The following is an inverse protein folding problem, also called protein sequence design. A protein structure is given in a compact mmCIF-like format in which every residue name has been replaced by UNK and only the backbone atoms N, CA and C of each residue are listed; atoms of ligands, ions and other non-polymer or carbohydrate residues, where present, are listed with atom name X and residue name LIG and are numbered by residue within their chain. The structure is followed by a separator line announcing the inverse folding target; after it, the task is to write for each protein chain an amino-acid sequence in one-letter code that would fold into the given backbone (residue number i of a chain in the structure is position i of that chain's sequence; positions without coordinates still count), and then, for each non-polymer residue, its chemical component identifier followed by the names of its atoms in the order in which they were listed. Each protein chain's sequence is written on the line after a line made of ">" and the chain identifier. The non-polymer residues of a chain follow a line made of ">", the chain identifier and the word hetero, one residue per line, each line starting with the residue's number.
data_IF_014035952322
#
_entry.id   IF_014035952322
#
_cell.length_a   1.000
_cell.length_b   1.000
_cell.length_c   1.000
_cell.angle_alpha   90.00
_cell.angle_beta   90.00
_cell.angle_gamma   90.00
#
_symmetry.space_group_name_H-M   'P 1'
#
loop_
_entity.id
_entity.type
_entity.pdbx_description
1 polymer ?
#
# COMPACT_ATOMS: atom_id res chain seq x y z
N UNK A 1 -7.41 -11.19 -52.83
CA UNK A 1 -6.10 -10.22 -52.78
C UNK A 1 -5.54 -10.85 -53.85
N UNK A 2 -4.94 -9.73 -54.97
CA UNK A 2 -4.67 -10.27 -56.25
C UNK A 2 -3.11 -10.24 -55.90
N UNK A 3 -2.11 -10.95 -56.55
CA UNK A 3 -0.66 -11.04 -56.36
C UNK A 3 -0.61 -9.75 -57.21
N UNK A 4 0.94 -8.86 -56.75
CA UNK A 4 1.17 -7.79 -57.52
C UNK A 4 2.66 -8.40 -58.25
N UNK A 5 1.92 -7.89 -59.63
CA UNK A 5 2.62 -8.22 -61.18
C UNK A 5 3.75 -7.54 -60.46
N UNK A 6 5.12 -8.22 -60.92
CA UNK A 6 6.20 -7.61 -61.52
C UNK A 6 6.63 -6.33 -62.34
N UNK A 7 6.73 -5.19 -61.71
CA UNK A 7 7.31 -4.01 -62.91
C UNK A 7 8.22 -4.44 -64.03
N UNK A 8 8.57 -4.10 -64.79
CA UNK A 8 9.22 -4.10 -65.96
C UNK A 8 11.35 -4.29 -65.35
N UNK A 9 11.22 -3.12 -64.64
CA UNK A 9 12.31 -2.69 -63.79
C UNK A 9 12.78 -3.68 -62.57
N UNK A 10 11.65 -4.72 -61.87
CA UNK A 10 11.83 -5.58 -60.99
C UNK A 10 12.25 -7.14 -61.82
N UNK A 11 11.55 -7.19 -63.06
CA UNK A 11 12.52 -8.50 -63.67
C UNK A 11 13.82 -8.21 -64.17
N UNK A 12 14.31 -6.98 -64.27
CA UNK A 12 15.56 -6.80 -64.86
C UNK A 12 16.72 -7.03 -63.80
N UNK A 13 16.38 -7.01 -62.42
CA UNK A 13 16.65 -6.45 -61.13
C UNK A 13 16.61 -7.94 -60.26
N UNK A 14 15.98 -8.64 -60.99
CA UNK A 14 15.87 -9.90 -59.98
C UNK A 14 15.38 -9.76 -58.56
N UNK A 15 14.56 -8.76 -58.08
CA UNK A 15 14.13 -7.77 -56.94
C UNK A 15 12.71 -8.30 -56.84
N UNK A 16 12.55 -9.67 -55.43
CA UNK A 16 11.74 -10.68 -55.05
C UNK A 16 11.11 -9.76 -54.05
N UNK A 17 9.58 -9.45 -54.46
CA UNK A 17 8.73 -8.60 -53.62
C UNK A 17 8.44 -9.57 -52.47
N UNK A 18 8.71 -8.82 -51.76
CA UNK A 18 8.55 -9.47 -50.02
C UNK A 18 7.23 -9.56 -49.34
N UNK A 19 6.33 -8.32 -50.73
CA UNK A 19 5.21 -8.99 -49.74
C UNK A 19 4.22 -10.14 -50.31
N UNK A 20 4.61 -10.58 -51.50
CA UNK A 20 4.18 -11.67 -52.36
C UNK A 20 4.26 -12.80 -51.65
N UNK A 21 5.78 -13.17 -50.90
CA UNK A 21 5.93 -14.35 -50.22
C UNK A 21 5.08 -14.50 -48.85
N UNK A 22 4.66 -13.22 -48.45
CA UNK A 22 4.15 -13.45 -47.24
C UNK A 22 2.52 -13.59 -47.56
N UNK A 23 1.87 -13.07 -48.82
CA UNK A 23 0.95 -13.26 -48.92
C UNK A 23 0.20 -15.08 -48.96
N UNK A 24 2.06 -15.43 -49.91
CA UNK A 24 1.51 -16.95 -50.44
C UNK A 24 1.75 -17.83 -49.49
N UNK A 25 2.39 -17.28 -47.94
CA UNK A 25 2.71 -17.91 -46.77
C UNK A 25 1.00 -17.56 -45.85
N UNK A 26 0.78 -16.54 -46.29
CA UNK A 26 -0.63 -16.30 -45.36
C UNK A 26 -1.71 -16.85 -46.02
N UNK A 27 -1.69 -16.97 -47.37
CA UNK A 27 -3.01 -18.07 -48.15
C UNK A 27 -2.79 -19.51 -47.98
N UNK A 28 -1.73 -20.06 -48.33
CA UNK A 28 -1.49 -21.07 -47.63
C UNK A 28 -1.97 -21.21 -46.37
N UNK A 29 -1.73 -20.66 -45.11
CA UNK A 29 -2.59 -21.04 -44.14
C UNK A 29 -3.78 -21.02 -43.62
N UNK A 30 -4.04 -20.24 -44.72
CA UNK A 30 -5.52 -19.82 -44.61
C UNK A 30 -6.59 -20.93 -45.29
N UNK A 31 -5.81 -21.57 -46.11
CA UNK A 31 -6.02 -22.63 -46.95
C UNK A 31 -6.00 -24.28 -45.99
N UNK A 32 -5.86 -24.23 -44.97
CA UNK A 32 -5.77 -25.22 -44.12
C UNK A 32 -6.52 -25.27 -42.67
N UNK A 33 -7.27 -25.99 -42.48
CA UNK A 33 -8.60 -26.20 -41.71
C UNK A 33 -7.61 -26.47 -40.25
N UNK A 34 -6.64 -27.39 -40.21
CA UNK A 34 -5.77 -27.62 -39.09
C UNK A 34 -4.26 -27.66 -39.03
N UNK A 35 -3.52 -26.70 -37.95
CA UNK A 35 -2.30 -27.10 -37.99
C UNK A 35 -1.52 -28.31 -38.16
N UNK A 36 -1.87 -29.26 -38.02
CA UNK A 36 -1.50 -30.68 -38.06
C UNK A 36 -1.35 -31.08 -39.59
N UNK A 37 -1.77 -30.47 -40.73
CA UNK A 37 -2.14 -30.39 -42.02
C UNK A 37 -1.10 -29.67 -42.99
N UNK A 38 -0.20 -29.12 -41.92
CA UNK A 38 0.59 -28.32 -42.67
C UNK A 38 2.29 -29.30 -43.24
N UNK A 39 2.15 -28.70 -44.79
CA UNK A 39 3.69 -29.78 -44.94
C UNK A 39 4.40 -28.74 -45.17
N UNK A 40 5.27 -29.49 -44.26
CA UNK A 40 7.01 -28.40 -44.36
C UNK A 40 7.31 -28.30 -45.53
N UNK A 41 7.19 -28.97 -46.66
CA UNK A 41 7.21 -29.29 -47.90
C UNK A 41 7.32 -28.13 -49.05
N UNK A 42 6.03 -27.63 -48.56
CA UNK A 42 5.18 -26.28 -48.97
C UNK A 42 6.15 -25.57 -49.54
N UNK A 43 6.44 -25.03 -47.24
CA UNK A 43 7.33 -24.17 -47.01
C UNK A 43 8.50 -24.07 -47.50
N UNK A 44 9.32 -24.91 -48.24
CA UNK A 44 10.55 -25.33 -47.95
C UNK A 44 11.01 -25.06 -49.41
N UNK A 45 9.58 -25.68 -50.27
CA UNK A 45 9.20 -24.97 -52.18
C UNK A 45 8.92 -23.62 -52.16
N UNK A 46 8.51 -22.73 -51.16
CA UNK A 46 8.74 -21.15 -51.28
C UNK A 46 10.02 -20.48 -50.74
N UNK A 47 10.23 -21.28 -49.69
CA UNK A 47 11.90 -20.83 -49.20
C UNK A 47 12.84 -21.07 -50.79
N UNK A 48 12.70 -21.69 -51.53
CA UNK A 48 13.49 -22.37 -52.57
C UNK A 48 13.29 -20.98 -54.17
N UNK A 49 11.59 -21.02 -53.85
CA UNK A 49 11.03 -20.30 -54.97
C UNK A 49 11.73 -18.47 -55.14
N UNK A 50 11.81 -18.22 -54.28
CA UNK A 50 12.35 -16.77 -53.72
C UNK A 50 13.51 -16.55 -53.22
N UNK A 51 14.17 -17.72 -52.76
CA UNK A 51 15.49 -17.60 -52.27
C UNK A 51 15.82 -16.72 -50.85
N UNK A 52 15.10 -16.78 -50.03
CA UNK A 52 14.68 -15.95 -48.74
C UNK A 52 14.81 -17.39 -47.88
N UNK A 53 15.64 -17.38 -46.80
CA UNK A 53 15.38 -17.41 -45.57
C UNK A 53 14.30 -16.84 -44.53
N UNK A 54 13.28 -17.77 -44.44
CA UNK A 54 11.86 -16.90 -44.01
C UNK A 54 11.78 -16.89 -42.44
N UNK A 55 12.82 -17.82 -41.79
CA UNK A 55 12.73 -17.83 -40.55
C UNK A 55 13.44 -16.64 -39.92
N UNK A 56 14.88 -16.36 -40.52
CA UNK A 56 15.60 -15.41 -40.40
C UNK A 56 14.62 -14.09 -40.56
N UNK A 57 14.48 -13.93 -41.67
CA UNK A 57 13.75 -12.20 -42.13
C UNK A 57 12.14 -12.03 -41.44
N UNK A 58 11.67 -13.02 -40.95
CA UNK A 58 10.37 -12.87 -40.42
C UNK A 58 10.02 -13.46 -38.91
N UNK A 59 11.31 -13.41 -38.23
CA UNK A 59 11.52 -14.32 -36.90
C UNK A 59 10.42 -13.59 -35.90
N UNK A 60 10.23 -12.04 -36.11
CA UNK A 60 9.46 -11.27 -35.09
C UNK A 60 8.10 -11.68 -35.39
N UNK A 61 7.51 -11.57 -36.30
CA UNK A 61 6.36 -12.03 -36.60
C UNK A 61 6.07 -13.40 -36.34
N UNK A 62 6.77 -14.60 -36.56
CA UNK A 62 6.66 -15.70 -36.51
C UNK A 62 6.69 -15.94 -34.44
N UNK A 63 7.08 -15.08 -34.04
CA UNK A 63 7.56 -15.17 -32.76
C UNK A 63 6.07 -14.52 -31.98
N UNK A 64 5.92 -13.73 -32.64
CA UNK A 64 4.47 -12.99 -32.09
C UNK A 64 2.82 -14.12 -32.22
N UNK A 65 3.23 -14.28 -33.53
CA UNK A 65 2.19 -15.55 -33.89
C UNK A 65 1.91 -16.79 -33.18
N UNK A 66 3.50 -17.19 -33.03
CA UNK A 66 3.66 -18.58 -31.75
C UNK A 66 2.82 -17.84 -30.44
N UNK A 67 3.24 -16.98 -29.96
CA UNK A 67 2.83 -16.04 -28.91
C UNK A 67 1.31 -16.00 -28.60
N UNK A 68 1.27 -15.99 -29.71
CA UNK A 68 -0.64 -15.89 -29.84
C UNK A 68 -1.89 -17.09 -30.02
N UNK A 69 -1.01 -18.15 -30.63
CA UNK A 69 -1.52 -19.17 -30.35
C UNK A 69 -1.35 -19.82 -29.45
N UNK A 70 0.06 -19.66 -28.66
CA UNK A 70 0.03 -19.99 -27.30
C UNK A 70 -1.18 -19.21 -25.94
N UNK A 71 -1.10 -18.11 -26.06
CA UNK A 71 -2.67 -17.41 -25.64
C UNK A 71 -3.89 -17.95 -25.87
N UNK A 72 -3.85 -18.55 -27.10
CA UNK A 72 -5.32 -19.09 -27.27
C UNK A 72 -5.37 -20.50 -26.85
N UNK A 73 -4.46 -21.61 -26.79
CA UNK A 73 -4.22 -22.53 -26.05
C UNK A 73 -4.39 -22.16 -24.50
N UNK A 74 -3.88 -21.14 -23.68
CA UNK A 74 -3.78 -21.38 -22.47
C UNK A 74 -5.29 -20.59 -22.44
N UNK A 75 -6.12 -20.32 -22.84
CA UNK A 75 -7.34 -19.57 -22.60
C UNK A 75 -8.44 -20.86 -21.40
N UNK A 76 -8.28 -21.91 -21.66
CA UNK A 76 -8.82 -22.74 -20.53
C UNK A 76 -7.58 -23.34 -19.41
N UNK A 77 -6.25 -22.29 -19.43
CA UNK A 77 -5.49 -22.85 -18.54
C UNK A 77 -4.98 -24.22 -18.66
N UNK A 78 -5.29 -24.74 -19.13
CA UNK A 78 -4.40 -26.28 -19.45
C UNK A 78 -3.98 -26.17 -21.34
N UNK A 79 -2.95 -27.34 -21.67
CA UNK A 79 -2.77 -27.71 -22.40
C UNK A 79 -2.59 -29.41 -22.93
N UNK A 80 -3.63 -29.18 -23.64
CA UNK A 80 -3.81 -30.44 -24.31
C UNK A 80 -3.09 -31.29 -25.10
N UNK A 81 -3.26 -32.28 -25.22
CA UNK A 81 -1.75 -33.27 -25.87
C UNK A 81 -1.91 -32.92 -27.63
N UNK A 82 -3.41 -32.63 -28.43
CA UNK A 82 -3.15 -31.77 -28.94
C UNK A 82 -2.48 -30.40 -29.37
N UNK A 83 -2.90 -29.50 -28.65
CA UNK A 83 -2.32 -28.47 -28.50
C UNK A 83 -0.91 -28.31 -28.41
N UNK A 84 -0.14 -29.15 -27.39
CA UNK A 84 1.21 -29.15 -27.58
C UNK A 84 1.90 -30.11 -28.82
N UNK A 85 1.18 -30.72 -29.47
CA UNK A 85 1.83 -31.50 -30.99
C UNK A 85 1.29 -30.40 -31.86
N UNK A 86 0.89 -29.07 -31.65
CA UNK A 86 0.38 -27.80 -32.34
C UNK A 86 1.44 -26.97 -32.66
N UNK A 87 1.92 -27.11 -31.24
CA UNK A 87 2.91 -25.73 -30.82
C UNK A 87 4.48 -26.47 -30.86
N UNK A 88 4.85 -28.02 -30.91
CA UNK A 88 6.03 -28.35 -31.57
C UNK A 88 5.97 -28.43 -33.59
N UNK A 89 4.96 -28.27 -33.75
CA UNK A 89 4.54 -28.18 -35.34
C UNK A 89 4.80 -26.93 -36.00
N UNK A 90 4.44 -26.09 -35.17
CA UNK A 90 4.37 -24.24 -35.07
C UNK A 90 6.31 -24.17 -34.95
N UNK A 91 6.36 -24.59 -33.78
CA UNK A 91 8.30 -24.47 -33.87
C UNK A 91 9.38 -25.15 -34.68
N UNK A 92 8.55 -26.10 -35.47
CA UNK A 92 9.60 -26.84 -36.04
C UNK A 92 9.44 -25.53 -37.41
N UNK A 93 7.91 -25.48 -38.04
CA UNK A 93 7.77 -24.45 -38.94
C UNK A 93 8.58 -23.53 -38.96
N UNK A 94 8.60 -22.34 -38.06
CA UNK A 94 8.86 -21.31 -37.81
C UNK A 94 10.83 -21.30 -37.53
N UNK A 95 10.98 -22.55 -37.47
CA UNK A 95 12.49 -22.91 -36.99
C UNK A 95 12.71 -21.81 -35.80
N UNK A 96 12.09 -22.25 -35.18
CA UNK A 96 12.32 -21.25 -33.47
C UNK A 96 13.15 -22.02 -32.58
N UNK A 97 14.41 -21.14 -32.17
CA UNK A 97 15.23 -21.71 -31.38
C UNK A 97 14.47 -22.58 -29.71
N UNK A 98 14.57 -22.98 -29.38
CA UNK A 98 14.20 -24.02 -28.08
C UNK A 98 14.36 -23.53 -27.09
N UNK A 99 15.18 -22.09 -26.55
CA UNK A 99 15.12 -21.83 -26.14
C UNK A 99 14.51 -20.36 -25.73
N UNK A 100 14.80 -19.98 -27.11
CA UNK A 100 13.41 -19.04 -26.92
C UNK A 100 11.97 -18.97 -26.57
N UNK A 101 11.34 -20.13 -27.00
CA UNK A 101 9.96 -20.75 -26.76
C UNK A 101 9.79 -21.02 -25.57
N UNK A 102 11.18 -21.95 -24.76
CA UNK A 102 11.16 -22.13 -23.23
C UNK A 102 10.88 -20.71 -22.18
N UNK A 103 11.22 -19.94 -23.02
CA UNK A 103 11.40 -18.43 -22.24
C UNK A 103 9.72 -17.75 -22.31
N UNK A 104 9.40 -17.87 -23.20
CA UNK A 104 8.13 -17.49 -23.81
C UNK A 104 6.81 -18.39 -22.80
N UNK A 105 7.18 -19.87 -23.16
CA UNK A 105 6.39 -20.78 -21.88
C UNK A 105 6.36 -20.59 -20.39
N UNK A 106 7.95 -19.82 -19.71
CA UNK A 106 7.74 -19.50 -19.41
C UNK A 106 7.24 -18.09 -18.68
N UNK A 107 7.62 -17.24 -19.18
CA UNK A 107 6.81 -16.10 -19.19
C UNK A 107 5.31 -15.69 -19.32
N UNK A 108 5.00 -16.67 -20.09
CA UNK A 108 3.37 -17.03 -20.16
C UNK A 108 2.78 -17.72 -19.53
N UNK A 109 3.15 -18.68 -18.60
CA UNK A 109 2.57 -19.95 -17.77
C UNK A 109 3.09 -19.30 -16.40
N UNK A 110 3.72 -17.92 -15.84
CA UNK A 110 4.15 -17.00 -14.58
C UNK A 110 3.20 -16.19 -14.75
N UNK A 111 2.60 -16.00 -15.71
CA UNK A 111 1.77 -14.94 -15.78
C UNK A 111 0.74 -15.12 -15.44
N UNK A 112 0.29 -16.44 -16.16
CA UNK A 112 -1.25 -16.76 -15.79
C UNK A 112 -1.40 -17.39 -14.64
N UNK A 113 -0.29 -17.73 -13.99
CA UNK A 113 -0.20 -18.35 -12.69
C UNK A 113 -0.59 -16.82 -11.35
N UNK A 114 0.58 -15.99 -11.58
CA UNK A 114 0.29 -14.96 -10.93
C UNK A 114 -1.33 -14.09 -10.97
N UNK A 115 -1.78 -14.13 -11.87
CA UNK A 115 -3.44 -13.88 -12.64
C UNK A 115 -4.35 -14.14 -11.49
N UNK A 116 -4.44 -16.09 -11.68
CA UNK A 116 -4.90 -16.61 -10.83
C UNK A 116 -4.57 -16.20 -9.50
N UNK A 117 -3.34 -16.54 -9.49
CA UNK A 117 -3.29 -16.10 -7.43
C UNK A 117 -3.93 -14.74 -7.44
N UNK A 118 -3.72 -13.40 -7.71
CA UNK A 118 -4.11 -12.31 -8.04
C UNK A 118 -6.00 -12.25 -7.44
N UNK A 119 -6.47 -13.37 -8.44
CA UNK A 119 -7.87 -13.70 -8.23
C UNK A 119 -8.43 -14.19 -7.31
N UNK A 120 -7.28 -14.97 -6.79
CA UNK A 120 -7.88 -15.80 -5.29
C UNK A 120 -7.70 -15.16 -4.60
N UNK A 121 -6.52 -13.81 -4.49
CA UNK A 121 -6.37 -13.63 -3.10
C UNK A 121 -7.29 -12.22 -3.01
N UNK A 122 -8.19 -12.10 -3.79
CA UNK A 122 -8.75 -10.69 -4.12
C UNK A 122 -9.98 -10.61 -2.41
N UNK A 123 -10.65 -11.65 -2.33
CA UNK A 123 -11.09 -11.69 -0.82
C UNK A 123 -10.63 -12.14 0.20
N UNK A 124 -9.37 -12.00 0.33
CA UNK A 124 -8.62 -12.12 1.64
C UNK A 124 -8.68 -13.88 2.07
N UNK A 125 -9.18 -14.66 1.84
CA UNK A 125 -9.48 -16.00 2.49
C UNK A 125 -8.93 -17.38 0.92
N UNK A 126 -8.24 -18.07 1.37
CA UNK A 126 -8.11 -19.04 0.29
C UNK A 126 -8.07 -20.70 0.67
N UNK A 127 -9.50 -20.91 0.79
CA UNK A 127 -9.91 -22.11 0.69
C UNK A 127 -9.37 -23.43 0.07
N UNK A 128 -9.70 -24.50 0.39
CA UNK A 128 -8.71 -25.52 0.06
C UNK A 128 -9.34 -26.51 -1.67
N UNK A 129 -10.43 -25.80 -2.28
CA UNK A 129 -10.74 -26.02 -3.30
C UNK A 129 -9.41 -25.05 -4.20
N UNK A 130 -9.14 -23.80 -3.55
CA UNK A 130 -8.68 -23.12 -4.06
C UNK A 130 -6.63 -23.33 -4.43
N UNK A 131 -6.74 -23.66 -3.31
CA UNK A 131 -5.09 -24.58 -2.99
C UNK A 131 -5.35 -25.84 -4.16
N UNK A 132 -6.59 -26.46 -4.09
CA UNK A 132 -6.50 -27.84 -5.00
C UNK A 132 -5.88 -27.28 -6.50
N UNK A 133 -6.50 -26.31 -6.76
CA UNK A 133 -6.68 -25.48 -7.96
C UNK A 133 -5.21 -24.87 -8.75
N UNK A 134 -4.78 -24.49 -7.81
CA UNK A 134 -3.23 -23.73 -7.59
C UNK A 134 -2.33 -24.56 -7.95
N UNK A 135 -2.44 -26.41 -6.90
CA UNK A 135 -1.60 -27.06 -7.33
C UNK A 135 -1.71 -27.62 -8.51
N UNK A 136 -3.21 -27.84 -8.98
CA UNK A 136 -3.19 -28.51 -10.63
C UNK A 136 -3.07 -27.78 -11.55
N UNK A 137 -2.72 -25.80 -11.26
CA UNK A 137 -2.40 -25.21 -12.21
C UNK A 137 -1.06 -25.39 -12.34
N UNK A 138 -0.30 -25.18 -11.11
CA UNK A 138 0.85 -25.77 -11.12
C UNK A 138 1.68 -27.10 -11.59
N UNK A 139 0.78 -28.01 -11.43
CA UNK A 139 1.20 -28.89 -12.69
C UNK A 139 0.75 -29.46 -13.81
N UNK A 140 -0.03 -28.54 -14.33
CA UNK A 140 -0.62 -28.40 -15.55
C UNK A 140 0.54 -27.38 -16.58
N UNK A 141 0.66 -25.79 -15.49
CA UNK A 141 1.62 -25.28 -16.05
C UNK A 141 3.16 -25.23 -16.35
N UNK A 142 3.54 -26.84 -15.45
CA UNK A 142 4.96 -27.04 -14.95
C UNK A 142 6.04 -26.20 -14.42
N UNK A 143 5.17 -25.54 -13.42
CA UNK A 143 5.84 -24.24 -13.04
C UNK A 143 6.86 -25.11 -11.42
N UNK A 144 8.07 -25.10 -11.45
CA UNK A 144 8.77 -25.44 -10.55
C UNK A 144 8.58 -24.79 -9.13
N UNK A 145 8.14 -25.93 -8.48
CA UNK A 145 7.74 -25.59 -6.85
C UNK A 145 7.97 -24.69 -6.16
N UNK A 146 9.04 -24.41 -6.11
CA UNK A 146 10.13 -23.19 -5.44
C UNK A 146 9.59 -22.46 -6.05
N UNK A 147 9.39 -21.32 -7.39
CA UNK A 147 8.72 -20.72 -7.86
C UNK A 147 7.53 -20.22 -7.78
N UNK A 148 6.49 -21.49 -7.96
CA UNK A 148 5.33 -21.04 -7.43
C UNK A 148 4.85 -20.69 -5.97
N UNK A 149 6.12 -21.19 -5.27
CA UNK A 149 5.66 -20.85 -3.76
C UNK A 149 6.35 -19.67 -3.33
N UNK A 150 7.10 -18.42 -4.28
CA UNK A 150 7.94 -17.40 -4.22
C UNK A 150 6.70 -17.11 -4.59
N UNK A 151 5.95 -17.15 -5.84
CA UNK A 151 5.24 -16.10 -6.67
C UNK A 151 3.44 -15.88 -5.49
N UNK A 152 3.54 -16.82 -4.77
CA UNK A 152 2.29 -16.81 -3.87
C UNK A 152 2.77 -15.94 -2.85
N UNK A 153 3.83 -16.24 -1.86
CA UNK A 153 4.23 -15.80 -0.82
C UNK A 153 4.43 -14.14 -1.34
N UNK A 154 5.10 -13.89 -2.41
CA UNK A 154 4.94 -12.36 -2.85
C UNK A 154 4.16 -11.57 -3.38
N UNK A 155 2.86 -12.19 -3.68
CA UNK A 155 1.67 -11.54 -4.17
C UNK A 155 0.75 -11.54 -2.99
N UNK A 156 0.71 -12.72 -1.76
CA UNK A 156 0.07 -12.04 -0.78
C UNK A 156 0.56 -11.64 0.43
N UNK A 157 2.00 -11.34 0.40
CA UNK A 157 2.58 -10.33 1.44
C UNK A 157 2.45 -8.90 0.47
N UNK A 158 1.96 -8.58 -0.70
CA UNK A 158 1.74 -7.18 -1.12
C UNK A 158 0.08 -7.19 -1.22
N UNK A 159 -0.28 -7.93 -1.01
CA UNK A 159 -1.76 -8.08 -0.68
C UNK A 159 -2.00 -7.81 0.66
N UNK A 160 -1.67 -7.99 1.72
CA UNK A 160 -1.31 -7.73 3.30
C UNK A 160 -1.05 -6.50 3.35
N UNK A 161 0.62 -6.22 2.63
CA UNK A 161 0.58 -4.65 3.20
C UNK A 161 -0.31 -3.49 2.56
N UNK A 162 -1.02 -3.76 1.61
CA UNK A 162 -1.78 -2.67 0.68
C UNK A 162 -3.04 -2.69 1.98
N UNK A 163 -3.30 -3.86 2.50
CA UNK A 163 -4.79 -3.83 3.38
C UNK A 163 -4.29 -3.43 4.79
N UNK A 164 -2.42 -3.80 5.01
CA UNK A 164 -1.77 -2.49 6.13
C UNK A 164 -2.08 -1.27 6.39
N UNK A 165 -1.72 -0.54 4.90
CA UNK A 165 -1.52 0.62 4.58
C UNK A 165 -2.68 1.26 4.28
N UNK A 166 -3.53 0.50 4.38
CA UNK A 166 -5.20 1.05 4.44
C UNK A 166 -5.48 1.17 5.72
N UNK A 167 -5.29 0.18 6.81
CA UNK A 167 -5.64 0.54 7.97
C UNK A 167 -4.98 1.39 8.53
N UNK A 168 -3.65 1.56 8.32
CA UNK A 168 -2.97 2.46 9.46
C UNK A 168 -3.15 4.08 8.60
N UNK A 169 -3.67 3.92 7.36
CA UNK A 169 -3.68 5.72 6.78
C UNK A 169 -4.06 6.32 7.58
N UNK A 170 -5.00 6.52 8.47
CA UNK A 170 -5.67 7.41 9.28
C UNK A 170 -4.84 7.64 10.61
N UNK A 171 -3.71 7.23 10.96
CA UNK A 171 -2.84 6.89 11.91
C UNK A 171 -3.41 6.31 13.47
N UNK A 172 -4.46 5.70 13.31
CA UNK A 172 -5.16 4.84 14.09
C UNK A 172 -5.12 2.83 13.85
N UNK A 173 -5.41 2.47 14.76
CA UNK A 173 -5.56 0.89 14.33
C UNK A 173 -6.47 0.35 15.77
N UNK A 174 -8.02 0.27 15.45
CA UNK A 174 -8.87 -0.50 15.84
C UNK A 174 -8.98 -1.91 15.88
N UNK A 175 -9.32 -2.55 17.32
CA UNK A 175 -9.39 -3.70 17.67
C UNK A 175 -10.17 -4.90 16.73
N UNK A 176 -10.75 -4.07 15.83
CA UNK A 176 -11.85 -4.69 14.54
C UNK A 176 -10.64 -5.15 13.04
N UNK A 177 -10.06 -3.80 12.80
CA UNK A 177 -8.76 -3.91 11.39
C UNK A 177 -7.71 -4.95 12.04
N UNK A 178 -7.22 -4.94 13.52
CA UNK A 178 -6.26 -5.82 13.96
C UNK A 178 -6.69 -7.28 13.77
N UNK A 179 -7.95 -7.64 14.00
CA UNK A 179 -8.53 -8.69 13.76
C UNK A 179 -8.75 -9.18 12.69
N UNK A 180 -9.12 -8.40 11.47
CA UNK A 180 -8.98 -8.83 10.07
C UNK A 180 -8.01 -9.05 9.46
N UNK A 181 -7.04 -8.32 10.28
CA UNK A 181 -5.32 -8.29 9.21
C UNK A 181 -4.69 -9.37 10.11
N UNK A 182 -4.91 -9.86 10.87
CA UNK A 182 -4.52 -11.43 12.08
C UNK A 182 -5.53 -12.70 10.76
N UNK A 183 -7.08 -12.46 10.64
CA UNK A 183 -7.45 -13.30 10.01
C UNK A 183 -7.25 -13.32 8.47
N UNK A 184 -6.72 -12.22 8.05
CA UNK A 184 -6.33 -12.64 6.66
C UNK A 184 -5.15 -13.38 6.49
N UNK A 185 -3.75 -12.35 7.74
CA UNK A 185 -2.80 -13.30 7.58
C UNK A 185 -2.48 -14.86 7.57
N UNK A 186 -3.21 -15.19 8.56
CA UNK A 186 -3.27 -16.93 8.95
C UNK A 186 -4.54 -17.32 8.13
N UNK A 187 -5.36 -17.09 7.50
CA UNK A 187 -5.69 -17.50 5.85
C UNK A 187 -5.13 -17.37 4.91
N UNK A 188 -3.87 -16.74 4.35
CA UNK A 188 -2.70 -16.64 3.89
C UNK A 188 -1.80 -17.10 4.13
N UNK A 189 -1.16 -18.16 5.21
CA UNK A 189 -0.45 -18.54 5.69
C UNK A 189 1.00 -17.87 5.54
N UNK A 190 0.87 -16.30 6.17
CA UNK A 190 1.81 -15.27 6.23
C UNK A 190 1.76 -14.90 6.84
N UNK A 191 3.11 -14.50 7.67
CA UNK A 191 3.25 -13.32 9.38
C UNK A 191 2.84 -12.42 8.64
N UNK A 192 1.92 -11.34 9.99
CA UNK A 192 1.78 -10.59 9.75
C UNK A 192 2.97 -9.43 10.51
N UNK A 193 3.20 -8.92 8.99
CA UNK A 193 4.94 -7.57 9.13
C UNK A 193 4.05 -6.15 8.73
N UNK A 194 4.13 -5.33 10.33
CA UNK A 194 3.73 -3.70 10.12
C UNK A 194 4.97 -3.35 8.81
N UNK A 195 6.05 -4.05 8.47
CA UNK A 195 7.27 -3.69 7.82
C UNK A 195 8.27 -2.39 8.50
N UNK A 196 8.07 -1.58 8.40
CA UNK A 196 9.46 -0.23 9.15
C UNK A 196 8.62 0.47 10.37
N UNK A 197 7.56 0.11 10.99
CA UNK A 197 6.61 0.60 11.81
C UNK A 197 7.13 -0.09 13.19
N UNK A 198 7.78 0.90 13.84
CA UNK A 198 7.86 0.50 15.46
C UNK A 198 6.83 0.05 16.19
N UNK A 199 7.03 -0.63 17.39
CA UNK A 199 6.28 -1.48 18.70
C UNK A 199 5.28 -0.10 18.98
N UNK A 200 6.23 0.77 18.87
CA UNK A 200 5.36 2.48 19.82
C UNK A 200 5.23 3.11 19.04
N UNK A 201 5.32 2.87 17.89
CA UNK A 201 3.91 3.71 16.83
C UNK A 201 2.93 2.65 16.92
N UNK A 202 2.87 1.16 16.74
CA UNK A 202 1.56 0.76 16.61
C UNK A 202 0.46 0.84 17.91
N UNK A 203 1.55 1.00 18.90
CA UNK A 203 0.75 1.12 20.45
C UNK A 203 -0.13 1.95 20.30
N UNK A 204 0.88 3.39 19.55
CA UNK A 204 -0.22 4.72 19.71
C UNK A 204 -1.51 5.45 18.98
N UNK A 205 -1.01 4.13 17.60
CA UNK A 205 -2.04 4.08 16.82
C UNK A 205 -3.67 3.19 17.88
N UNK A 206 -2.87 1.93 18.32
CA UNK A 206 -4.25 1.52 19.26
C UNK A 206 -4.52 2.32 20.22
N UNK A 207 -4.07 3.45 20.92
CA UNK A 207 -4.28 4.06 21.80
C UNK A 207 -5.03 5.28 20.97
N UNK A 208 -4.64 6.15 20.34
CA UNK A 208 -5.59 6.99 19.20
C UNK A 208 -6.82 6.26 18.89
N UNK A 209 -7.19 5.03 18.92
CA UNK A 209 -8.32 4.26 18.81
C UNK A 209 -9.51 4.37 19.37
N UNK A 210 -8.38 4.08 20.88
CA UNK A 210 -9.19 3.55 22.26
C UNK A 210 -9.78 5.20 23.11
N UNK A 211 -8.53 6.21 22.47
CA UNK A 211 -8.99 7.39 23.15
C UNK A 211 -10.48 7.78 22.27
N UNK A 212 -10.29 7.67 20.94
CA UNK A 212 -11.32 7.87 20.38
C UNK A 212 -12.96 7.54 20.54
N UNK A 213 -12.46 6.06 20.58
CA UNK A 213 -14.33 5.16 20.46
C UNK A 213 -14.08 4.18 21.53
N UNK A 214 -13.42 3.92 22.67
CA UNK A 214 -13.30 2.98 23.62
C UNK A 214 -13.30 3.85 24.68
N UNK A 215 -13.43 3.19 25.81
CA UNK A 215 -13.23 4.04 27.03
C UNK A 215 -11.92 4.71 27.49
N UNK A 216 -11.85 5.42 28.14
CA UNK A 216 -10.94 6.23 28.88
C UNK A 216 -9.72 5.19 29.78
N UNK A 217 -8.79 4.46 29.05
CA UNK A 217 -8.23 3.80 30.20
C UNK A 217 -7.59 4.90 31.93
N UNK A 218 -8.34 4.32 32.70
CA UNK A 218 -7.82 4.80 34.05
C UNK A 218 -5.97 4.21 34.56
N UNK A 219 -5.97 5.55 34.84
CA UNK A 219 -4.02 5.48 35.81
C UNK A 219 -4.35 5.38 36.94
N UNK A 220 -4.04 4.83 37.63
CA UNK A 220 -3.55 4.96 39.35
C UNK A 220 -2.79 5.69 39.84
N UNK A 221 -2.89 6.78 40.95
CA UNK A 221 -2.24 8.01 40.64
C UNK A 221 -1.92 7.70 42.39
N UNK A 222 -0.82 8.30 42.96
CA UNK A 222 -0.62 8.55 44.17
C UNK A 222 -0.89 9.83 45.22
N UNK A 223 -1.86 10.70 44.48
CA UNK A 223 -2.42 11.63 44.92
C UNK A 223 -3.70 11.46 45.02
N UNK A 224 -4.07 12.40 45.87
CA UNK A 224 -5.68 12.26 46.90
C UNK A 224 -6.52 13.03 45.91
N UNK A 225 -7.33 12.14 44.67
CA UNK A 225 -8.83 12.72 44.37
C UNK A 225 -10.12 12.63 45.19
N UNK A 226 -10.85 13.09 44.25
CA UNK A 226 -12.28 13.11 44.95
C UNK A 226 -13.08 12.17 44.56
N UNK A 227 -13.57 11.77 45.70
CA UNK A 227 -15.32 10.62 45.36
C UNK A 227 -15.47 10.82 43.89
N UNK A 228 -15.52 9.56 43.32
CA UNK A 228 -16.18 9.21 41.80
C UNK A 228 -15.23 9.98 40.96
N UNK A 229 -13.75 10.63 41.31
CA UNK A 229 -12.67 10.94 40.90
C UNK A 229 -11.69 9.94 39.89
N UNK A 230 -11.58 9.93 38.41
CA UNK A 230 -10.75 8.97 37.92
C UNK A 230 -9.57 10.23 37.30
N UNK A 231 -8.28 9.34 36.94
CA UNK A 231 -7.49 10.05 35.85
C UNK A 231 -7.28 9.45 34.61
N UNK A 232 -7.01 10.00 33.88
CA UNK A 232 -6.80 9.28 32.82
C UNK A 232 -5.60 9.40 32.02
N UNK A 233 -4.96 10.42 32.45
CA UNK A 233 -3.46 11.01 31.93
C UNK A 233 -2.45 11.79 33.20
N UNK A 234 -1.30 10.97 32.83
CA UNK A 234 -0.09 11.44 34.00
C UNK A 234 1.07 11.68 33.05
N UNK A 235 1.89 13.00 32.78
CA UNK A 235 2.62 13.26 32.48
C UNK A 235 3.23 14.69 33.16
N UNK A 236 4.62 14.70 33.20
CA UNK A 236 5.86 15.72 33.25
C UNK A 236 5.60 16.96 32.67
N UNK A 237 5.54 17.89 32.82
CA UNK A 237 5.24 19.09 32.37
C UNK A 237 6.08 20.26 32.98
N UNK A 238 6.32 21.44 32.29
CA UNK A 238 6.39 23.16 32.72
C UNK A 238 5.29 23.43 32.49
N UNK A 239 4.87 24.24 33.91
CA UNK A 239 3.95 25.47 33.98
C UNK A 239 4.40 26.72 33.96
N UNK A 240 3.72 27.21 32.48
CA UNK A 240 4.12 28.48 32.56
C UNK A 240 2.93 29.31 32.34
N UNK A 241 3.06 30.87 32.90
CA UNK A 241 1.96 31.73 33.50
C UNK A 241 2.43 33.19 32.59
N UNK A 242 1.13 33.68 31.84
CA UNK A 242 1.98 35.03 31.44
C UNK A 242 1.74 36.16 32.41
N UNK A 243 3.07 36.77 32.48
CA UNK A 243 3.18 37.95 33.45
C UNK A 243 3.76 39.42 32.96
N UNK A 244 2.98 40.22 32.96
CA UNK A 244 3.06 41.98 32.74
C UNK A 244 4.41 42.07 32.68
N UNK A 245 5.06 42.30 31.71
CA UNK A 245 6.68 43.02 31.33
C UNK A 245 5.71 44.11 30.23
N UNK A 246 7.69 45.65 30.56
CA UNK A 246 6.89 46.64 30.13
C UNK A 246 7.19 46.95 28.21
N UNK A 247 7.62 46.09 27.82
CA UNK A 247 8.00 46.23 26.45
C UNK A 247 7.11 44.90 25.30
N UNK A 248 6.71 45.86 24.37
CA UNK A 248 5.86 45.96 22.97
C UNK A 248 6.32 45.02 21.77
N UNK A 249 5.81 43.93 21.61
CA UNK A 249 6.05 43.22 20.09
C UNK A 249 4.41 42.59 19.97
N UNK A 250 4.18 42.19 18.59
CA UNK A 250 3.28 41.72 17.57
C UNK A 250 3.75 40.01 16.83
N UNK A 251 2.90 38.99 16.90
CA UNK A 251 3.00 38.01 16.47
C UNK A 251 2.73 38.38 14.45
N UNK A 252 4.00 37.65 14.09
CA UNK A 252 3.58 37.73 12.29
C UNK A 252 4.42 36.58 11.86
N UNK A 253 3.54 35.40 11.05
CA UNK A 253 3.94 34.66 11.24
C UNK A 253 2.44 33.51 10.13
N UNK A 254 2.84 32.50 8.84
CA UNK A 254 1.70 32.14 8.92
C UNK A 254 1.31 31.05 9.49
N UNK A 255 0.10 30.62 10.15
CA UNK A 255 -0.23 29.96 11.07
C UNK A 255 -0.83 28.81 10.15
N UNK A 256 -0.72 27.85 10.17
CA UNK A 256 -0.78 26.15 9.43
C UNK A 256 -1.08 25.41 10.90
N UNK A 257 -2.65 24.98 10.23
CA UNK A 257 -3.06 24.17 11.32
C UNK A 257 -3.40 23.03 10.49
N UNK A 258 -2.37 21.61 11.50
CA UNK A 258 -2.81 20.51 10.95
C UNK A 258 -3.61 19.67 11.84
N UNK A 259 -4.36 19.22 11.39
CA UNK A 259 -5.69 18.28 12.17
C UNK A 259 -5.36 16.83 12.65
N UNK A 260 -5.10 16.61 13.83
CA UNK A 260 -4.36 15.40 14.57
C UNK A 260 -5.89 14.40 14.85
N UNK A 261 -6.77 15.34 15.14
CA UNK A 261 -8.09 14.28 15.43
C UNK A 261 -9.16 15.34 15.12
N UNK A 262 -10.32 14.67 15.49
CA UNK A 262 -11.35 15.41 15.12
C UNK A 262 -11.52 16.14 16.69
N UNK A 263 -11.90 17.74 15.83
CA UNK A 263 -11.64 18.73 17.01
C UNK A 263 -10.41 19.36 17.30
N UNK A 264 -9.41 18.09 17.41
CA UNK A 264 -7.72 19.04 17.76
C UNK A 264 -6.85 19.14 16.41
N UNK A 265 -6.62 20.34 16.24
CA UNK A 265 -5.81 20.73 15.53
C UNK A 265 -4.41 21.69 15.94
N UNK A 266 -3.17 21.18 15.31
CA UNK A 266 -2.24 22.02 16.01
C UNK A 266 -1.73 22.93 14.83
N UNK A 267 -1.32 24.09 16.09
CA UNK A 267 -0.73 25.26 15.40
C UNK A 267 1.10 24.60 15.00
N UNK A 268 1.47 24.76 13.51
CA UNK A 268 2.68 24.80 13.34
C UNK A 268 3.04 26.33 13.48
N UNK A 269 4.18 26.14 14.81
CA UNK A 269 4.86 27.30 15.61
C UNK A 269 4.96 26.81 17.02
N UNK A 270 6.23 27.34 16.86
CA UNK A 270 6.36 26.91 19.01
C UNK A 270 5.82 28.14 19.36
N UNK A 271 4.98 28.58 20.12
CA UNK A 271 4.86 29.27 21.15
C UNK A 271 6.17 30.41 21.43
N UNK A 272 7.19 29.72 21.62
CA UNK A 272 8.51 30.01 22.27
C UNK A 272 9.45 30.59 20.81
N UNK A 273 9.21 31.09 19.61
CA UNK A 273 9.84 31.55 18.61
C UNK A 273 8.98 32.53 17.85
N UNK A 274 9.44 33.84 18.56
CA UNK A 274 9.76 35.18 18.70
C UNK A 274 9.04 36.38 19.12
N UNK A 275 9.51 37.15 19.91
CA UNK A 275 9.27 38.16 20.87
C UNK A 275 8.17 38.68 20.73
N UNK A 276 7.01 38.92 21.54
CA UNK A 276 5.78 39.77 21.25
C UNK A 276 5.31 40.53 22.96
N UNK A 277 4.71 41.34 22.35
CA UNK A 277 4.34 42.07 23.99
C UNK A 277 3.31 41.60 24.92
N UNK A 278 4.58 42.24 26.00
CA UNK A 278 3.20 42.56 27.25
C UNK A 278 2.64 41.72 28.19
N UNK A 279 2.88 40.50 27.95
CA UNK A 279 3.27 39.37 28.64
C UNK A 279 4.20 38.40 28.53
N UNK A 280 5.27 38.33 29.59
CA UNK A 280 6.24 37.22 29.27
C UNK A 280 6.11 36.01 29.87
N UNK A 281 5.65 34.72 29.21
CA UNK A 281 5.31 33.55 29.41
C UNK A 281 6.63 32.73 30.38
N UNK A 282 6.61 33.28 31.60
CA UNK A 282 7.71 32.81 32.83
C UNK A 282 7.50 31.23 33.12
N UNK A 283 8.23 30.49 33.09
CA UNK A 283 7.91 29.27 33.97
C UNK A 283 7.78 29.48 35.74
N UNK A 284 6.91 29.00 36.06
CA UNK A 284 5.69 28.80 37.44
C UNK A 284 6.87 27.93 37.81
N UNK A 285 6.41 26.85 37.25
CA UNK A 285 7.05 25.34 38.00
C UNK A 285 7.25 24.51 37.08
N UNK A 286 7.99 23.26 37.78
CA UNK A 286 7.53 21.85 36.80
C UNK A 286 7.33 21.07 38.15
N UNK A 287 6.62 20.28 37.33
CA UNK A 287 5.28 18.85 38.13
C UNK A 287 5.13 17.69 36.96
N UNK A 288 4.18 17.22 37.85
CA UNK A 288 2.90 16.46 37.15
C UNK A 288 1.55 17.13 36.74
N UNK A 289 1.05 17.12 35.36
CA UNK A 289 -0.56 17.55 34.85
C UNK A 289 -0.95 15.96 35.07
N UNK A 290 -1.93 16.29 35.13
CA UNK A 290 -3.15 15.14 35.81
C UNK A 290 -4.28 15.30 34.56
N UNK A 291 -4.51 14.30 33.82
CA UNK A 291 -6.73 15.23 33.30
C UNK A 291 -7.13 13.61 34.07
N UNK A 292 -8.48 14.56 34.79
CA UNK A 292 -9.20 13.38 35.37
C UNK A 292 -10.69 13.91 34.86
N UNK A 293 -11.23 13.03 35.17
CA UNK A 293 -12.96 13.46 34.70
C UNK A 293 -14.23 14.82 35.42
N UNK A 294 -12.99 15.38 35.86
CA UNK A 294 -13.65 16.86 36.93
C UNK A 294 -12.98 18.04 36.80
N UNK A 295 -11.36 17.82 36.32
CA UNK A 295 -10.42 18.84 36.31
C UNK A 295 -8.73 18.19 36.07
N UNK A 296 -8.40 19.30 35.32
CA UNK A 296 -7.03 19.17 35.32
C UNK A 296 -5.97 19.69 36.27
N UNK A 297 -5.05 19.00 37.10
CA UNK A 297 -4.51 18.94 38.30
C UNK A 297 -2.58 19.28 37.95
N UNK A 298 -2.13 20.11 38.63
CA UNK A 298 -1.07 20.13 38.29
C UNK A 298 -0.44 19.98 39.65
N UNK A 299 0.41 19.21 40.20
CA UNK A 299 1.55 19.16 41.36
C UNK A 299 2.74 19.35 41.22
N UNK A 300 3.14 20.89 40.96
CA UNK A 300 4.66 21.22 41.44
C UNK A 300 5.26 21.29 42.30
N UNK A 301 6.54 21.21 42.12
CA UNK A 301 7.75 21.24 43.36
C UNK A 301 7.29 22.02 44.29
N UNK A 302 6.90 23.73 43.71
CA UNK A 302 6.62 24.69 44.56
C UNK A 302 4.89 25.24 44.65
N UNK A 303 4.09 24.68 43.95
CA UNK A 303 2.65 25.14 43.66
C UNK A 303 2.09 23.78 43.05
N UNK A 304 0.55 23.49 43.56
CA UNK A 304 -0.56 23.03 42.48
C UNK A 304 -1.25 23.54 42.28
N UNK A 305 -2.20 23.51 41.29
CA UNK A 305 -3.14 24.08 40.59
C UNK A 305 -4.02 23.24 40.08
N UNK A 306 -5.11 23.70 40.08
CA UNK A 306 -6.32 23.01 39.43
C UNK A 306 -7.17 23.76 38.62
N UNK A 307 -7.47 23.42 37.67
CA UNK A 307 -8.82 23.91 36.50
C UNK A 307 -9.65 22.94 36.56
N UNK A 308 -10.37 23.12 36.87
CA UNK A 308 -11.92 22.77 36.60
C UNK A 308 -12.51 22.02 34.88
N UNK A 309 -12.98 21.13 34.67
CA UNK A 309 -12.78 20.97 33.04
C UNK A 309 -13.79 22.14 32.79
N UNK A 310 -15.21 22.29 33.39
CA UNK A 310 -16.11 23.41 32.98
C UNK A 310 -15.48 24.54 32.62
N UNK A 311 -14.37 24.81 33.30
CA UNK A 311 -13.75 26.42 33.32
C UNK A 311 -12.96 26.70 32.16
N UNK A 312 -12.60 25.32 31.22
CA UNK A 312 -11.78 25.24 30.08
C UNK A 312 -12.74 25.54 28.82
N UNK A 313 -12.62 27.23 28.39
CA UNK A 313 -13.45 27.29 27.04
C UNK A 313 -12.91 26.76 26.35
N UNK A 314 -11.26 26.74 25.57
CA UNK A 314 -10.90 26.32 24.21
C UNK A 314 -9.08 25.67 25.03
N UNK A 315 -8.66 25.02 23.92
CA UNK A 315 -6.97 24.75 24.05
C UNK A 315 -6.49 25.16 22.69
N UNK A 316 -5.46 25.20 22.96
CA UNK A 316 -4.36 25.33 21.43
C UNK A 316 -3.36 24.70 21.45
N UNK A 317 -3.16 23.42 21.10
CA UNK A 317 -1.82 22.79 21.48
C UNK A 317 -1.23 22.94 19.86
N UNK A 318 0.30 23.33 20.24
CA UNK A 318 1.65 23.62 19.82
C UNK A 318 3.20 22.78 19.51
N UNK A 319 3.51 22.18 18.99
CA UNK A 319 4.42 21.47 19.19
C UNK A 319 5.22 21.46 20.23
N UNK A 320 6.02 22.35 20.59
CA UNK A 320 6.35 22.18 22.42
C UNK A 320 5.33 22.65 23.59
N UNK A 321 4.18 22.36 23.56
CA UNK A 321 3.53 22.79 24.18
C UNK A 321 1.64 23.17 23.87
N UNK A 322 1.00 23.12 25.11
CA UNK A 322 -0.59 23.43 25.35
C UNK A 322 -1.14 24.77 25.93
N UNK A 323 -1.67 26.07 25.12
CA UNK A 323 -1.73 26.72 26.20
C UNK A 323 -3.91 26.42 26.15
N UNK A 324 -4.13 26.80 27.25
CA UNK A 324 -5.45 26.25 27.90
C UNK A 324 -6.20 27.67 28.44
N UNK A 325 -7.44 27.91 27.36
CA UNK A 325 -7.93 29.25 27.57
C UNK A 325 -8.95 29.02 28.87
N UNK A 326 -8.94 29.90 29.81
CA UNK A 326 -9.79 29.72 30.80
C UNK A 326 -10.85 30.38 30.96
N UNK A 327 -11.89 30.80 31.32
CA UNK A 327 -12.97 31.38 32.07
C UNK A 327 -12.51 32.76 32.56
N UNK A 328 -11.74 32.26 33.50
CA UNK A 328 -11.59 33.03 34.66
C UNK A 328 -9.70 33.07 35.40
N UNK A 329 -9.21 34.13 35.61
CA UNK A 329 -8.20 33.81 36.07
C UNK A 329 -6.92 33.89 34.66
N UNK A 330 -5.43 33.14 34.97
CA UNK A 330 -4.83 33.32 34.04
C UNK A 330 -4.55 32.34 33.47
N UNK A 331 -4.71 31.83 31.84
CA UNK A 331 -4.64 30.71 30.82
C UNK A 331 -3.22 30.54 31.32
N UNK A 332 -2.54 29.35 31.36
CA UNK A 332 -1.68 28.65 31.49
C UNK A 332 -0.86 28.15 30.47
N UNK A 333 0.23 28.01 29.91
CA UNK A 333 1.40 27.26 28.78
C UNK A 333 1.46 25.95 29.33
N UNK A 334 1.25 24.68 28.99
CA UNK A 334 2.16 23.78 29.40
C UNK A 334 3.07 23.13 28.47
N UNK A 335 4.30 23.39 29.33
CA UNK A 335 5.37 22.67 28.02
C UNK A 335 5.53 21.19 28.68
N UNK A 336 5.35 20.44 27.18
CA UNK A 336 5.36 19.29 27.52
C UNK A 336 7.12 18.70 26.36
N UNK A 337 7.73 17.51 26.93
CA UNK A 337 8.51 16.66 26.57
C UNK A 337 8.62 15.83 25.38
N UNK A 338 7.26 15.45 25.84
CA UNK A 338 6.13 13.91 25.25
C UNK A 338 5.03 13.89 25.07
N UNK A 339 4.54 13.12 24.59
CA UNK A 339 2.48 12.93 24.54
C UNK A 339 1.81 14.17 24.30
N UNK A 340 2.20 15.11 23.86
CA UNK A 340 1.33 16.27 23.80
C UNK A 340 -0.37 15.82 23.01
N UNK A 341 0.17 15.36 21.88
CA UNK A 341 -0.47 14.35 21.25
C UNK A 341 -2.07 13.59 22.02
N UNK A 342 -1.08 12.65 23.08
CA UNK A 342 -2.31 11.86 23.93
C UNK A 342 -2.58 13.08 24.78
N UNK A 343 -2.27 14.20 25.20
CA UNK A 343 -3.02 14.90 26.37
C UNK A 343 -3.64 15.65 25.60
N UNK A 344 -3.76 16.09 24.33
CA UNK A 344 -5.04 16.99 23.93
C UNK A 344 -6.07 16.13 23.55
N UNK A 345 -5.53 14.85 23.01
CA UNK A 345 -6.65 14.21 22.54
C UNK A 345 -7.57 13.72 24.03
N UNK A 346 -7.04 13.57 25.14
CA UNK A 346 -7.42 13.02 26.18
C UNK A 346 -7.93 14.47 26.59
N UNK A 347 -7.50 15.47 26.75
CA UNK A 347 -8.52 16.82 27.40
C UNK A 347 -9.68 17.24 26.55
N UNK A 348 -9.33 17.25 25.09
CA UNK A 348 -10.50 16.92 24.37
C UNK A 348 -12.08 15.82 24.64
N UNK A 349 -11.94 14.89 24.40
CA UNK A 349 -12.61 14.05 25.15
C UNK A 349 -12.91 14.13 26.67
N UNK A 350 -12.37 14.86 27.78
CA UNK A 350 -12.59 14.75 28.65
C UNK A 350 -13.01 16.38 28.93
N UNK A 351 -13.18 16.96 28.24
CA UNK A 351 -14.04 18.35 28.02
C UNK A 351 -15.65 18.02 27.52
N UNK A 352 -15.34 17.40 26.58
CA UNK A 352 -16.52 17.12 25.37
C UNK A 352 -17.60 16.06 26.47
N UNK A 353 -16.92 15.42 27.28
CA UNK A 353 -17.68 13.95 27.72
C UNK A 353 -18.36 14.08 28.98
N UNK A 354 -17.30 15.25 29.94
CA UNK A 354 -17.31 15.77 31.18
C UNK A 354 -17.96 16.81 31.65
#
# INVERSE_FOLDING_TARGET
>A
MDFLKPTFFQKLFNKIQKRNVYIEINNYFAEIDNIANIDVKQIENIEKKYEINIAIKYKKEFTKLYSQYLDFCLKDKMLSKEEIENLKILKNLFKLKTRLIENIHNQKFEEIYKKSVDEILKDGKVTEDEKLFLNVLKENLKIPADKATKIYTEKAKNYLDKKIAKAIYDNKLSPEEEKELNEIANNLNIPLDYGKLSLRDLDRMRLYWVIENGELPSIDIDIKIQKSEQCYFMKKVEWYEYRRSLKRFKYAGPTVRLKIVKGVYWRMGDLATQPVSGDELRKIDEGNAYITNKRLIFTGKKRNKTIKLDKILDFTPYKNGIHISKDTGKSPFLIFHEDIDIFAMILNRAIDEF
#
